data_IF_466974083501
#
_entry.id   IF_466974083501
#
_cell.length_a   1.000
_cell.length_b   1.000
_cell.length_c   1.000
_cell.angle_alpha   90.00
_cell.angle_beta   90.00
_cell.angle_gamma   90.00
#
_symmetry.space_group_name_H-M   'P 1'
#
loop_
_entity.id
_entity.type
_entity.pdbx_description
1 polymer ?
#
# COMPACT_ATOMS: atom_id res chain seq x y z
N UNK A 1 27.10 -41.61 -39.66
CA UNK A 1 25.70 -40.37 -39.55
C UNK A 1 25.73 -40.20 -38.13
N UNK A 2 26.20 -39.00 -37.75
CA UNK A 2 25.99 -38.51 -36.82
C UNK A 2 24.63 -37.84 -36.02
N UNK A 3 23.49 -38.71 -35.85
CA UNK A 3 22.73 -37.74 -35.31
C UNK A 3 22.76 -36.55 -33.76
N UNK A 4 22.83 -35.65 -34.58
CA UNK A 4 22.86 -34.13 -33.91
C UNK A 4 21.23 -34.24 -32.91
N UNK A 5 21.24 -34.94 -31.42
CA UNK A 5 19.96 -34.22 -30.43
C UNK A 5 20.07 -33.03 -30.24
N UNK A 6 19.47 -32.36 -30.80
CA UNK A 6 18.82 -31.14 -30.01
C UNK A 6 17.89 -31.10 -28.55
N UNK A 7 18.76 -30.92 -27.69
CA UNK A 7 18.18 -31.01 -26.64
C UNK A 7 17.58 -28.97 -26.45
N UNK A 8 16.11 -29.55 -26.80
CA UNK A 8 15.25 -28.17 -26.58
C UNK A 8 14.58 -28.52 -24.91
N UNK A 9 15.66 -27.64 -24.48
CA UNK A 9 14.95 -27.07 -22.83
C UNK A 9 14.22 -25.73 -23.16
N UNK A 10 12.86 -26.60 -22.75
CA UNK A 10 11.73 -26.14 -22.37
C UNK A 10 11.57 -25.00 -21.18
N UNK A 11 12.44 -24.04 -21.04
CA UNK A 11 12.00 -23.51 -19.64
C UNK A 11 10.26 -23.36 -19.40
N UNK A 12 9.74 -23.78 -18.56
CA UNK A 12 8.52 -23.71 -17.85
C UNK A 12 8.86 -22.14 -16.98
N UNK A 13 8.46 -20.99 -18.27
CA UNK A 13 7.74 -20.10 -17.31
C UNK A 13 6.60 -20.10 -15.61
N UNK A 14 7.59 -20.20 -15.02
CA UNK A 14 6.52 -20.21 -13.82
C UNK A 14 5.55 -18.87 -14.03
N UNK A 15 4.26 -18.99 -14.37
CA UNK A 15 3.47 -17.81 -14.56
C UNK A 15 2.88 -17.42 -13.65
N UNK A 16 3.21 -16.61 -12.36
CA UNK A 16 2.92 -16.39 -10.98
C UNK A 16 1.74 -15.58 -11.41
N UNK A 17 0.42 -15.75 -10.67
CA UNK A 17 -0.93 -14.80 -11.53
C UNK A 17 -1.02 -13.89 -10.07
N UNK A 18 -0.48 -14.43 -8.69
CA UNK A 18 -0.75 -13.35 -7.32
C UNK A 18 0.60 -12.43 -7.52
N UNK A 19 -0.09 -11.49 -7.53
CA UNK A 19 1.23 -10.35 -7.38
C UNK A 19 1.12 -9.45 -6.31
N UNK A 20 2.11 -8.58 -6.04
CA UNK A 20 2.68 -7.78 -4.90
C UNK A 20 3.72 -6.62 -6.23
N UNK A 21 3.04 -4.96 -5.67
CA UNK A 21 3.87 -3.94 -5.53
C UNK A 21 5.05 -4.32 -4.65
N UNK A 22 6.15 -3.90 -5.46
CA UNK A 22 7.45 -4.31 -4.98
C UNK A 22 8.77 -3.21 -4.96
N UNK A 23 8.23 -2.06 -6.10
CA UNK A 23 9.52 -1.37 -6.27
C UNK A 23 8.62 -0.14 -7.29
N UNK A 24 9.39 0.93 -6.55
CA UNK A 24 8.89 2.29 -7.62
C UNK A 24 10.04 2.89 -7.50
N UNK A 25 10.27 3.67 -8.55
CA UNK A 25 11.04 5.23 -9.12
C UNK A 25 10.21 6.66 -8.99
N UNK A 26 11.09 7.35 -8.50
CA UNK A 26 10.60 9.26 -8.43
C UNK A 26 11.74 9.62 -10.05
N UNK A 27 11.05 10.24 -10.97
CA UNK A 27 12.16 10.33 -12.27
C UNK A 27 12.89 9.50 -12.56
N UNK A 28 12.71 8.29 -12.51
CA UNK A 28 13.96 7.40 -12.91
C UNK A 28 15.16 7.10 -11.52
N UNK A 29 14.83 7.53 -10.30
CA UNK A 29 15.88 7.09 -8.94
C UNK A 29 14.79 6.57 -8.08
N UNK A 30 15.34 5.28 -7.80
CA UNK A 30 14.71 4.39 -7.00
C UNK A 30 15.49 4.27 -5.45
N UNK A 31 14.86 4.39 -4.46
CA UNK A 31 14.91 3.85 -2.94
C UNK A 31 15.09 2.65 -3.11
N UNK A 32 15.08 1.45 -4.15
CA UNK A 32 15.54 0.40 -3.40
C UNK A 32 14.37 -0.84 -3.72
N UNK A 33 14.62 -1.63 -3.89
CA UNK A 33 13.61 -3.19 -3.83
C UNK A 33 13.02 -3.13 -2.12
N UNK A 34 11.36 -2.35 -2.14
CA UNK A 34 10.38 -2.82 -1.21
C UNK A 34 10.84 -1.22 -0.07
N UNK A 35 11.53 -0.84 -0.37
CA UNK A 35 11.82 0.81 0.45
C UNK A 35 10.69 1.67 0.22
N UNK A 36 10.40 1.72 1.43
CA UNK A 36 8.81 2.80 1.48
C UNK A 36 7.97 2.14 1.26
N UNK A 37 7.73 0.80 0.77
CA UNK A 37 6.36 -0.19 0.14
C UNK A 37 6.08 -0.53 1.65
N UNK A 38 4.72 -0.89 1.67
CA UNK A 38 3.61 -1.66 3.03
C UNK A 38 3.65 -2.71 2.22
N UNK A 39 4.52 -3.61 2.51
CA UNK A 39 4.52 -5.00 1.74
C UNK A 39 3.18 -5.84 2.42
N UNK A 40 2.29 -6.72 1.85
CA UNK A 40 1.49 -7.93 2.83
C UNK A 40 2.11 -8.98 2.77
N UNK A 41 1.76 -9.69 3.90
CA UNK A 41 2.78 -11.03 4.16
C UNK A 41 2.59 -12.01 3.71
N UNK A 42 1.87 -11.75 2.58
CA UNK A 42 1.50 -12.86 0.99
C UNK A 42 1.20 -12.24 -0.04
N UNK A 43 1.22 -12.73 -1.14
CA UNK A 43 0.60 -12.35 -2.55
C UNK A 43 -0.48 -12.56 -2.33
N UNK A 44 -1.78 -13.05 -1.61
CA UNK A 44 -3.00 -13.50 -1.96
C UNK A 44 -3.95 -11.78 -2.10
N UNK A 45 -5.04 -11.50 -2.84
CA UNK A 45 -5.47 -10.51 -2.77
C UNK A 45 -6.50 -9.97 -1.70
N UNK A 46 -7.38 -9.46 -1.75
CA UNK A 46 -8.33 -8.81 -0.71
C UNK A 46 -9.59 -8.64 -1.45
N UNK A 47 -10.80 -9.44 -1.03
CA UNK A 47 -11.97 -9.66 -1.93
C UNK A 47 -13.13 -9.09 -0.73
N UNK A 48 -12.85 -8.90 -0.04
CA UNK A 48 -13.93 -8.09 0.75
C UNK A 48 -13.86 -6.59 0.71
N UNK A 49 -14.70 -5.63 0.17
CA UNK A 49 -14.33 -4.71 -0.24
C UNK A 49 -14.70 -3.90 1.26
N UNK A 50 -15.67 -4.32 2.07
CA UNK A 50 -15.41 -3.56 3.38
C UNK A 50 -14.57 -3.53 4.32
N UNK A 51 -13.32 -4.26 4.35
CA UNK A 51 -12.51 -4.44 5.03
C UNK A 51 -11.79 -3.32 5.09
N UNK A 52 -11.35 -3.03 6.25
CA UNK A 52 -9.83 -2.09 6.44
C UNK A 52 -8.77 -2.51 5.65
N UNK A 53 -8.67 -3.62 4.87
CA UNK A 53 -7.29 -3.90 4.17
C UNK A 53 -7.86 -3.62 2.96
N UNK A 54 -8.70 -2.70 2.14
CA UNK A 54 -8.89 -2.68 1.00
C UNK A 54 -8.01 -1.35 0.96
N UNK A 55 -7.75 -0.19 1.74
CA UNK A 55 -7.08 0.41 2.19
C UNK A 55 -5.63 0.25 1.79
N UNK A 56 -4.86 -0.56 1.83
CA UNK A 56 -3.18 -0.96 2.10
C UNK A 56 -2.98 -2.34 2.13
N UNK A 57 -3.82 -3.15 2.24
CA UNK A 57 -3.79 -4.43 2.40
C UNK A 57 -3.44 -5.25 4.00
N UNK A 58 -3.54 -6.56 4.10
CA UNK A 58 -3.82 -6.97 5.24
C UNK A 58 -1.84 -6.58 5.45
N UNK A 59 -1.84 -6.35 6.87
CA UNK A 59 -0.93 -5.77 7.24
C UNK A 59 -0.25 -4.67 6.69
N UNK A 60 -1.18 -3.57 5.93
CA UNK A 60 -0.77 -2.21 5.33
C UNK A 60 -0.25 -1.17 6.33
N UNK A 61 0.24 -1.48 7.35
CA UNK A 61 1.02 -0.62 8.17
C UNK A 61 2.68 -0.77 8.42
N UNK A 62 3.09 -2.18 7.91
CA UNK A 62 4.58 -2.46 8.18
C UNK A 62 5.28 -2.25 6.98
N UNK A 63 6.18 -1.42 6.75
CA UNK A 63 7.16 -1.44 6.34
C UNK A 63 8.66 -2.19 6.17
N UNK A 64 9.33 -2.89 5.42
CA UNK A 64 9.73 -3.72 5.73
C UNK A 64 11.45 -3.33 5.86
N UNK A 65 11.58 -2.23 5.16
CA UNK A 65 12.68 -1.85 4.36
C UNK A 65 12.78 -0.75 6.32
N UNK A 66 11.97 -0.30 6.67
CA UNK A 66 12.27 0.64 7.78
C UNK A 66 12.63 1.79 6.91
N UNK A 67 12.14 2.39 5.78
CA UNK A 67 11.89 4.04 5.19
C UNK A 67 10.70 4.06 5.33
N UNK A 68 11.14 5.50 6.12
CA UNK A 68 9.15 5.78 6.42
C UNK A 68 8.81 7.13 5.21
N UNK A 69 9.74 7.80 4.74
CA UNK A 69 9.54 8.38 3.27
C UNK A 69 10.44 8.61 1.97
N UNK A 70 9.14 8.21 1.43
CA UNK A 70 10.80 8.53 -0.08
C UNK A 70 10.09 9.88 -0.88
N UNK A 71 11.12 11.04 -0.66
CA UNK A 71 10.72 12.79 -0.94
C UNK A 71 10.03 11.90 -3.03
N UNK A 72 9.53 13.20 -2.70
CA UNK A 72 9.13 13.49 -4.52
C UNK A 72 8.78 15.30 -3.68
N UNK A 73 8.51 15.29 -5.86
CA UNK A 73 7.56 16.67 -5.84
C UNK A 73 6.27 16.55 -6.62
N UNK A 74 5.56 17.45 -6.59
CA UNK A 74 4.08 17.60 -7.55
C UNK A 74 4.24 17.51 -9.18
N UNK A 75 3.81 16.47 -9.51
CA UNK A 75 4.38 16.97 -11.59
C UNK A 75 5.68 15.64 -11.47
N UNK A 76 6.16 14.96 -10.58
CA UNK A 76 7.35 14.62 -11.13
C UNK A 76 6.48 12.92 -11.43
N UNK A 77 7.16 11.68 -11.95
CA UNK A 77 6.99 10.91 -12.95
C UNK A 77 7.38 9.72 -12.03
N UNK A 78 6.45 9.14 -11.14
CA UNK A 78 6.57 8.40 -10.92
C UNK A 78 5.77 6.85 -11.60
N UNK A 79 7.24 5.64 -11.20
CA UNK A 79 7.09 4.32 -11.81
C UNK A 79 6.68 3.16 -10.96
N UNK A 80 5.99 2.64 -10.86
CA UNK A 80 5.98 1.65 -10.07
C UNK A 80 5.74 0.19 -11.19
N UNK A 81 6.31 -1.20 -10.10
CA UNK A 81 6.40 -2.15 -10.59
C UNK A 81 6.14 -3.33 -9.67
N UNK A 82 5.05 -4.23 -10.52
CA UNK A 82 4.94 -5.52 -9.55
C UNK A 82 5.53 -6.73 -10.04
N UNK A 83 4.96 -7.65 -9.28
CA UNK A 83 4.98 -8.71 -9.96
C UNK A 83 4.58 -9.32 -11.20
N UNK A 84 5.03 -10.44 -12.02
CA UNK A 84 4.47 -10.76 -13.08
C UNK A 84 3.21 -11.26 -12.79
N UNK A 85 1.87 -10.74 -13.24
CA UNK A 85 0.53 -11.22 -13.46
C UNK A 85 0.17 -11.62 -15.13
N UNK A 86 -0.56 -12.76 -14.85
CA UNK A 86 -1.62 -13.35 -15.98
C UNK A 86 -2.65 -12.85 -15.41
N UNK A 87 -3.20 -12.36 -14.53
CA UNK A 87 -4.65 -12.01 -14.25
C UNK A 87 -5.37 -10.65 -14.85
N UNK A 88 -6.44 -10.70 -15.68
CA UNK A 88 -6.61 -9.61 -16.64
C UNK A 88 -7.76 -8.56 -15.54
N UNK A 89 -7.58 -7.04 -16.25
CA UNK A 89 -7.67 -6.58 -15.08
C UNK A 89 -7.14 -5.17 -15.28
N UNK A 90 -7.49 -3.61 -14.85
CA UNK A 90 -6.91 -2.41 -14.32
C UNK A 90 -5.50 -2.22 -13.88
N UNK A 91 -5.01 -1.31 -13.63
CA UNK A 91 -4.55 -0.33 -12.79
C UNK A 91 -4.50 0.79 -12.39
N UNK A 92 -4.66 1.04 -11.03
CA UNK A 92 -5.40 2.30 -10.49
C UNK A 92 -4.35 2.91 -9.67
N UNK A 93 -4.17 4.32 -9.77
CA UNK A 93 -3.54 4.95 -8.35
C UNK A 93 -4.47 6.14 -7.65
N UNK A 94 -3.95 6.24 -5.90
CA UNK A 94 -4.48 6.94 -5.28
C UNK A 94 -3.72 7.48 -4.03
N UNK A 95 -4.41 8.54 -3.66
CA UNK A 95 -3.43 9.49 -3.14
C UNK A 95 -4.18 9.58 -1.41
N UNK A 96 -3.32 9.63 -0.44
CA UNK A 96 -4.05 9.82 0.67
C UNK A 96 -3.46 10.97 1.63
N UNK A 97 -3.52 11.93 1.94
CA UNK A 97 -3.18 13.07 2.79
C UNK A 97 -3.27 14.19 2.06
N UNK A 98 -2.39 15.28 2.45
CA UNK A 98 -1.39 15.11 2.95
C UNK A 98 -1.72 14.80 4.81
N UNK A 99 -1.17 14.19 5.30
CA UNK A 99 -1.07 13.24 6.89
C UNK A 99 -0.05 14.07 7.48
N UNK A 100 -0.40 14.12 8.97
CA UNK A 100 0.61 13.91 9.98
C UNK A 100 2.46 13.50 10.03
N UNK A 101 1.95 11.67 9.48
CA UNK A 101 2.87 11.04 9.60
C UNK A 101 2.38 9.53 9.14
N UNK A 102 2.88 9.22 7.64
CA UNK A 102 2.78 8.67 6.48
C UNK A 102 3.38 7.18 7.34
N UNK A 103 3.92 7.06 8.25
CA UNK A 103 4.24 5.78 9.10
C UNK A 103 3.32 5.33 9.70
N UNK A 104 2.37 6.07 10.26
CA UNK A 104 1.59 5.99 11.58
C UNK A 104 -0.05 5.76 11.00
N UNK A 105 -0.44 6.22 10.16
CA UNK A 105 -1.45 6.56 9.78
C UNK A 105 -1.80 4.93 8.21
N UNK A 106 -3.42 4.27 8.57
CA UNK A 106 -3.82 3.28 8.52
C UNK A 106 -4.39 3.56 7.11
N UNK A 107 -4.28 4.09 6.90
CA UNK A 107 -4.98 4.77 5.00
C UNK A 107 -6.68 4.47 5.02
N UNK A 108 -7.28 4.34 6.53
CA UNK A 108 -8.48 4.43 6.10
C UNK A 108 -9.24 5.46 6.21
N UNK A 109 -9.62 5.89 4.97
CA UNK A 109 -10.46 7.40 4.66
C UNK A 109 -10.73 7.42 3.73
N UNK A 110 -10.23 9.12 3.24
CA UNK A 110 -10.54 9.96 1.98
C UNK A 110 -9.28 9.67 0.76
N UNK A 111 -9.52 8.98 0.11
CA UNK A 111 -8.39 8.84 -0.97
C UNK A 111 -9.12 9.32 -2.47
N UNK A 112 -8.25 10.07 -3.06
CA UNK A 112 -8.29 10.42 -4.58
C UNK A 112 -7.69 9.88 -5.67
N UNK A 113 -8.20 9.45 -6.57
CA UNK A 113 -7.55 9.08 -7.72
C UNK A 113 -6.59 9.67 -8.48
N UNK A 114 -5.52 9.87 -9.27
CA UNK A 114 -4.15 10.16 -9.18
C UNK A 114 -3.96 9.33 -10.91
N UNK A 115 -4.45 8.51 -11.18
CA UNK A 115 -4.02 7.77 -12.53
C UNK A 115 -4.96 6.24 -12.76
N UNK A 116 -5.51 6.16 -14.06
CA UNK A 116 -5.61 4.80 -14.22
C UNK A 116 -5.62 4.42 -15.18
N UNK A 117 -5.48 2.87 -15.90
CA UNK A 117 -5.07 2.43 -16.66
C UNK A 117 -5.82 1.05 -17.15
N UNK A 118 -6.96 0.94 -17.97
CA UNK A 118 -8.06 -0.23 -18.02
C UNK A 118 -7.51 -0.88 -19.16
N UNK A 119 -8.35 -0.90 -20.15
CA UNK A 119 -8.34 -1.41 -21.27
C UNK A 119 -8.00 -0.69 -22.40
N UNK A 120 -7.20 -0.66 -23.27
CA UNK A 120 -6.34 -0.40 -24.11
C UNK A 120 -6.20 -0.95 -25.03
N UNK A 121 -6.02 -0.60 -26.68
CA UNK A 121 -5.12 -1.55 -27.33
C UNK A 121 -5.30 -2.76 -27.58
N UNK A 122 -6.71 -3.08 -27.24
CA UNK A 122 -7.15 -4.61 -27.62
C UNK A 122 -6.50 -5.12 -26.05
N UNK A 123 -5.93 -5.01 -25.34
CA UNK A 123 -4.77 -5.43 -23.64
C UNK A 123 -5.89 -4.86 -22.84
N UNK A 124 -5.78 -5.53 -21.38
CA UNK A 124 -5.90 -4.91 -20.33
C UNK A 124 -4.41 -4.47 -19.98
N UNK A 125 -4.68 -3.48 -18.46
CA UNK A 125 -3.37 -3.16 -18.04
C UNK A 125 -2.27 -4.47 -17.63
N UNK A 126 -2.50 -5.39 -17.56
CA UNK A 126 -1.64 -6.28 -16.67
C UNK A 126 -0.52 -7.02 -18.35
N UNK A 127 -1.37 -6.80 -19.30
CA UNK A 127 -0.97 -6.97 -20.60
C UNK A 127 0.24 -5.59 -21.09
N UNK A 128 -0.47 -4.53 -20.81
CA UNK A 128 0.65 -3.71 -21.55
C UNK A 128 1.24 -4.11 -20.69
N UNK A 129 1.15 -4.10 -19.50
CA UNK A 129 2.75 -3.90 -18.70
C UNK A 129 3.24 -4.91 -18.65
N UNK A 130 3.00 -6.05 -18.44
CA UNK A 130 3.98 -7.43 -19.41
C UNK A 130 4.81 -7.09 -20.01
N UNK A 131 4.53 -6.38 -20.86
CA UNK A 131 5.97 -6.29 -22.64
C UNK A 131 6.47 -5.22 -21.96
N UNK A 132 6.95 -4.65 -20.57
CA UNK A 132 7.74 -3.07 -20.01
C UNK A 132 7.98 -4.44 -18.38
N UNK A 133 8.24 -5.39 -18.45
CA UNK A 133 8.66 -5.99 -17.22
C UNK A 133 7.63 -5.69 -16.07
N UNK A 134 6.55 -5.02 -16.03
CA UNK A 134 5.11 -4.80 -15.26
C UNK A 134 5.10 -3.52 -14.47
N UNK A 135 5.99 -2.80 -15.24
CA UNK A 135 5.70 -1.91 -14.67
C UNK A 135 4.72 -0.61 -15.40
N UNK A 136 4.27 0.20 -15.06
CA UNK A 136 3.38 1.43 -15.31
C UNK A 136 3.94 2.78 -14.79
N UNK A 137 3.83 4.16 -15.74
CA UNK A 137 4.24 5.26 -15.53
C UNK A 137 3.00 6.03 -15.26
N UNK A 138 3.28 6.89 -14.50
CA UNK A 138 2.21 8.41 -14.10
C UNK A 138 2.87 9.14 -13.55
N UNK A 139 2.44 10.48 -13.26
CA UNK A 139 2.81 11.59 -12.77
C UNK A 139 1.92 12.05 -11.74
N UNK A 140 2.51 12.41 -10.67
CA UNK A 140 2.29 13.18 -9.57
C UNK A 140 1.12 14.33 -9.81
N UNK A 141 -0.16 14.57 -9.63
CA UNK A 141 -0.66 15.96 -9.84
C UNK A 141 -0.11 17.59 -9.43
N UNK A 142 0.11 18.04 -10.19
CA UNK A 142 0.42 19.68 -10.07
C UNK A 142 -0.87 20.26 -9.18
N UNK A 143 -0.38 20.73 -8.55
CA UNK A 143 -1.06 21.44 -7.07
C UNK A 143 -1.45 20.49 -6.03
N UNK A 144 -0.76 19.69 -5.71
CA UNK A 144 -0.57 19.13 -4.49
C UNK A 144 -0.31 20.20 -3.45
N UNK A 145 -0.50 19.69 -2.28
CA UNK A 145 -0.07 20.60 -0.78
C UNK A 145 1.19 19.76 -0.69
N UNK A 146 1.95 20.52 -0.08
CA UNK A 146 3.06 19.80 0.81
C UNK A 146 3.03 18.71 1.93
N UNK A 147 3.22 17.93 2.10
CA UNK A 147 3.02 16.47 3.10
C UNK A 147 3.53 15.43 2.90
N UNK A 148 3.09 14.82 3.63
CA UNK A 148 4.00 13.23 3.79
C UNK A 148 2.36 12.46 3.29
N UNK A 149 1.91 11.36 2.63
CA UNK A 149 1.22 10.83 1.53
C UNK A 149 1.31 9.34 1.78
N UNK A 150 0.42 8.24 1.69
CA UNK A 150 0.42 7.41 0.96
C UNK A 150 -0.13 7.42 -0.34
N UNK A 151 0.87 6.86 -1.08
CA UNK A 151 0.79 5.94 -2.85
C UNK A 151 -0.04 4.86 -2.60
N UNK A 152 -1.42 4.84 -3.16
CA UNK A 152 -1.66 3.23 -3.50
C UNK A 152 -1.93 3.52 -4.68
N UNK A 153 -1.00 1.62 -4.98
CA UNK A 153 -1.37 0.99 -6.30
C UNK A 153 -2.17 -0.29 -5.98
N UNK A 154 -2.91 -0.34 -7.37
CA UNK A 154 -3.94 -1.26 -6.90
C UNK A 154 -3.75 -2.33 -8.45
N UNK A 155 -3.82 -3.34 -8.43
CA UNK A 155 -4.37 -3.99 -9.42
C UNK A 155 -5.58 -5.08 -9.69
N UNK A 156 -6.75 -5.01 -9.85
CA UNK A 156 -7.63 -5.06 -9.56
C UNK A 156 -8.11 -6.53 -10.80
N UNK A 157 -8.06 -7.93 -10.79
CA UNK A 157 -7.87 -9.15 -11.37
C UNK A 157 -9.57 -9.54 -11.24
N UNK A 158 -10.03 -9.56 -12.74
CA UNK A 158 -11.77 -9.57 -12.98
C UNK A 158 -11.55 -11.21 -13.58
N UNK A 159 -10.69 -11.99 -13.69
CA UNK A 159 -11.14 -13.52 -13.91
C UNK A 159 -12.01 -14.24 -13.03
N UNK A 160 -12.40 -13.85 -11.93
CA UNK A 160 -13.71 -14.50 -10.83
C UNK A 160 -14.65 -13.64 -11.00
N UNK A 161 -14.51 -12.09 -11.05
CA UNK A 161 -15.46 -11.10 -11.24
C UNK A 161 -17.02 -11.70 -11.49
N UNK A 162 -17.49 -12.87 -12.15
CA UNK A 162 -18.98 -13.32 -12.38
C UNK A 162 -19.29 -14.06 -11.60
N UNK A 163 -18.71 -13.61 -10.23
CA UNK A 163 -19.22 -14.46 -8.91
C UNK A 163 -19.37 -12.90 -7.95
N UNK A 164 -20.06 -12.44 -7.42
CA UNK A 164 -20.17 -11.66 -6.12
C UNK A 164 -19.42 -11.53 -5.71
N UNK A 165 -18.15 -10.58 -5.09
CA UNK A 165 -17.33 -11.07 -3.81
C UNK A 165 -16.06 -11.97 -4.56
N UNK A 166 -15.59 -11.81 -5.67
CA UNK A 166 -15.00 -12.66 -6.70
C UNK A 166 -13.64 -12.07 -6.71
N UNK A 167 -13.54 -10.45 -7.60
CA UNK A 167 -13.42 -9.84 -7.70
C UNK A 167 -12.13 -9.42 -7.11
N UNK A 168 -10.45 -9.50 -7.61
CA UNK A 168 -9.08 -9.74 -6.82
C UNK A 168 -8.72 -8.63 -6.58
N UNK A 169 -8.73 -7.93 -5.48
CA UNK A 169 -7.65 -6.62 -5.33
C UNK A 169 -6.45 -7.07 -4.72
N UNK A 170 -5.47 -6.43 -5.10
CA UNK A 170 -3.65 -6.64 -5.12
C UNK A 170 -3.69 -4.98 -5.18
N UNK A 171 -3.29 -4.86 -3.95
CA UNK A 171 -2.77 -3.20 -3.17
C UNK A 171 -1.60 -3.13 -2.56
N UNK A 172 -1.11 -2.65 -2.52
CA UNK A 172 0.22 -1.74 -2.05
C UNK A 172 0.29 -0.25 -2.33
N UNK A 173 0.68 0.05 -0.79
CA UNK A 173 1.01 1.51 -0.19
C UNK A 173 2.43 2.29 -0.50
N UNK A 174 2.96 3.03 -0.46
CA UNK A 174 4.08 3.77 -0.23
C UNK A 174 3.87 4.93 -0.02
N UNK A 175 4.57 5.55 0.74
CA UNK A 175 5.02 6.26 1.77
C UNK A 175 5.77 7.78 1.32
N UNK A 176 5.03 8.51 0.54
CA UNK A 176 5.91 9.39 -0.34
C UNK A 176 5.54 10.78 1.25
N UNK A 177 6.72 12.04 0.81
CA UNK A 177 7.03 12.93 1.29
C UNK A 177 7.11 14.11 -0.41
N UNK A 178 5.54 14.82 -0.22
CA UNK A 178 5.47 15.34 -1.23
C UNK A 178 5.79 17.22 -0.89
N UNK A 179 6.38 17.43 -1.95
CA UNK A 179 7.20 19.10 -1.83
C UNK A 179 5.69 19.64 -2.94
N UNK A 180 5.13 20.29 -2.60
CA UNK A 180 3.98 20.57 -3.66
C UNK A 180 3.70 22.21 -3.14
N UNK A 181 2.96 22.78 -4.61
CA UNK A 181 2.26 24.40 -4.08
C UNK A 181 1.05 24.58 -4.12
N UNK A 182 0.31 23.41 -3.96
CA UNK A 182 -1.53 23.50 -3.10
C UNK A 182 -1.54 23.16 -2.16
N UNK A 183 -3.16 23.69 -1.60
CA UNK A 183 -3.11 23.93 -0.26
C UNK A 183 -3.87 22.28 0.09
N UNK A 184 -4.02 22.20 1.41
CA UNK A 184 -4.67 20.55 1.69
C UNK A 184 -5.75 20.77 1.73
N UNK A 185 -6.60 19.31 0.48
CA UNK A 185 -8.04 19.50 0.34
C UNK A 185 -8.11 20.00 -1.18
N UNK A 186 -7.18 20.23 -1.61
CA UNK A 186 -7.43 21.11 -3.15
C UNK A 186 -7.89 20.03 -4.35
N UNK A 187 -7.48 19.02 -3.94
CA UNK A 187 -7.31 18.09 -5.19
C UNK A 187 -8.86 17.13 -4.57
N UNK A 188 -9.21 16.91 -5.44
CA UNK A 188 -10.90 16.04 -6.02
C UNK A 188 -11.53 15.89 -7.12
N UNK A 189 -12.74 14.35 -7.57
CA UNK A 189 -12.75 13.92 -6.36
C UNK A 189 -12.12 13.14 -5.69
N UNK A 190 -12.51 12.67 -3.98
CA UNK A 190 -12.44 11.92 -3.27
C UNK A 190 -13.14 11.10 -2.86
N UNK A 191 -12.99 9.58 -2.77
CA UNK A 191 -13.52 8.29 -2.45
C UNK A 191 -13.22 7.97 -0.94
N UNK A 192 -14.28 7.29 0.05
CA UNK A 192 -14.18 6.66 1.11
C UNK A 192 -13.63 5.12 1.21
N UNK A 193 -12.15 4.83 1.55
CA UNK A 193 -11.84 3.35 1.35
C UNK A 193 -11.65 2.91 2.98
N UNK A 194 -12.49 1.68 3.29
CA UNK A 194 -13.78 1.23 3.12
C UNK A 194 -14.86 2.22 2.98
N UNK A 195 -15.66 1.77 1.95
CA UNK A 195 -16.62 2.50 1.53
C UNK A 195 -17.72 2.41 0.43
N UNK A 196 -16.85 2.95 -0.60
CA UNK A 196 -17.03 3.51 -1.70
C UNK A 196 -17.26 2.61 -2.74
N UNK A 197 -16.21 1.77 -2.60
CA UNK A 197 -16.49 0.14 -3.37
C UNK A 197 -17.49 -0.43 -2.59
N UNK A 198 -17.75 -1.04 -3.59
CA UNK A 198 -19.28 -2.24 -3.84
C UNK A 198 -19.04 -3.25 -4.33
N UNK A 199 -19.60 -4.71 -3.53
CA UNK A 199 -19.13 -5.49 -3.95
C UNK A 199 -20.11 -6.05 -5.40
N UNK A 200 -20.93 -5.63 -5.52
CA UNK A 200 -22.18 -5.33 -6.76
C UNK A 200 -21.74 -4.25 -7.80
N UNK A 201 -20.94 -3.52 -7.27
CA UNK A 201 -20.55 -2.49 -8.65
C UNK A 201 -20.55 -3.02 -9.97
N UNK A 202 -20.83 -2.42 -10.53
CA UNK A 202 -20.75 -2.88 -12.50
C UNK A 202 -19.34 -3.22 -12.61
N UNK A 203 -18.40 -1.99 -12.32
CA UNK A 203 -17.29 -2.86 -12.63
C UNK A 203 -16.35 -3.22 -11.45
N UNK A 204 -16.76 -4.11 -10.58
CA UNK A 204 -16.43 -5.18 -9.40
C UNK A 204 -16.79 -6.68 -9.74
N UNK A 205 -18.39 -6.76 -10.51
CA UNK A 205 -19.24 -7.82 -10.33
C UNK A 205 -19.52 -7.57 -11.92
N UNK A 206 -18.46 -8.56 -12.57
CA UNK A 206 -18.81 -8.76 -13.76
C UNK A 206 -19.69 -10.02 -13.93
N UNK A 207 -20.89 -10.41 -13.96
CA UNK A 207 -21.29 -11.90 -14.52
C UNK A 207 -21.05 -12.47 -15.97
N UNK A 208 -20.81 -11.26 -17.08
CA UNK A 208 -20.31 -11.76 -18.17
C UNK A 208 -19.15 -11.25 -18.97
N UNK A 209 -17.94 -11.33 -17.49
CA UNK A 209 -16.80 -11.18 -17.91
C UNK A 209 -16.19 -11.82 -18.74
N UNK A 210 -16.12 -13.32 -19.25
CA UNK A 210 -16.01 -14.02 -20.29
C UNK A 210 -16.66 -14.60 -21.60
N UNK A 211 -17.77 -14.25 -21.56
CA UNK A 211 -19.15 -14.25 -22.39
C UNK A 211 -20.04 -12.90 -22.82
N UNK A 212 -19.64 -11.89 -23.55
CA UNK A 212 -20.50 -10.81 -23.70
C UNK A 212 -19.98 -9.94 -23.05
N UNK A 213 -19.26 -9.33 -22.03
CA UNK A 213 -18.67 -8.02 -21.95
C UNK A 213 -17.15 -7.41 -22.78
N UNK A 214 -17.95 -5.76 -22.90
CA UNK A 214 -17.06 -5.44 -23.90
C UNK A 214 -16.30 -4.41 -23.15
N UNK A 215 -14.99 -5.22 -22.83
CA UNK A 215 -13.82 -4.32 -22.29
C UNK A 215 -13.47 -2.82 -22.43
N UNK A 216 -13.70 -2.19 -23.78
CA UNK A 216 -13.81 -1.08 -24.18
C UNK A 216 -14.55 0.21 -23.22
N UNK A 217 -15.74 -0.33 -22.42
CA UNK A 217 -16.33 0.43 -21.67
C UNK A 217 -16.13 0.60 -20.36
N UNK A 218 -15.16 -0.60 -20.22
CA UNK A 218 -14.82 -0.87 -18.73
C UNK A 218 -13.71 0.09 -18.30
N UNK A 219 -14.57 1.04 -16.53
CA UNK A 219 -13.76 1.94 -15.80
C UNK A 219 -13.61 1.48 -14.32
N UNK A 220 -12.25 1.36 -14.66
CA UNK A 220 -11.83 0.78 -12.95
C UNK A 220 -12.18 1.78 -11.61
N UNK A 221 -13.35 1.83 -10.60
CA UNK A 221 -13.47 1.63 -9.81
C UNK A 221 -13.08 2.70 -8.76
N UNK A 222 -14.00 3.55 -8.21
CA UNK A 222 -12.99 5.08 -7.28
C UNK A 222 -13.53 6.22 -8.36
N UNK A 223 -13.95 6.47 -9.15
CA UNK A 223 -15.04 7.49 -9.94
C UNK A 223 -13.63 7.97 -11.37
N UNK A 224 -13.99 9.61 -11.52
CA UNK A 224 -12.47 10.20 -12.54
C UNK A 224 -11.64 10.35 -11.25
N UNK A 225 -9.94 10.07 -12.25
CA UNK A 225 -9.01 10.72 -11.68
C UNK A 225 -9.21 12.07 -11.28
N UNK A 226 -8.63 12.77 -10.53
CA UNK A 226 -8.81 14.42 -9.49
C UNK A 226 -8.19 15.27 -10.50
N UNK A 227 -8.58 16.43 -9.98
CA UNK A 227 -8.05 17.53 -10.46
C UNK A 227 -7.53 17.95 -8.70
N UNK A 228 -6.01 18.61 -9.10
CA UNK A 228 -5.44 19.68 -8.05
C UNK A 228 -5.57 20.70 -8.20
N UNK A 229 -6.56 21.49 -7.62
CA UNK A 229 -7.19 23.49 -8.07
C UNK A 229 -5.20 23.91 -6.99
N UNK A 230 -4.23 23.82 -7.48
CA UNK A 230 -3.12 24.19 -6.86
C UNK A 230 -3.53 26.17 -6.43
N UNK A 231 -3.13 26.51 -5.44
CA UNK A 231 -3.49 27.98 -4.85
C UNK A 231 -3.35 29.04 -5.81
N UNK A 232 -4.82 28.99 -6.07
CA UNK A 232 -5.44 29.83 -6.93
C UNK A 232 -5.06 31.27 -5.64
N UNK A 233 -4.34 32.01 -6.20
CA UNK A 233 -3.85 33.67 -5.64
C UNK A 233 -5.31 33.83 -6.07
N UNK A 234 -5.67 34.32 -4.71
CA UNK A 234 -7.47 35.16 -4.58
C UNK A 234 -7.83 35.67 -5.43
N UNK A 235 -8.62 35.15 -7.04
CA UNK A 235 -9.48 36.24 -7.43
C UNK A 235 -10.65 35.73 -7.41
N UNK A 236 -11.78 36.30 -6.96
CA UNK A 236 -12.64 35.86 -7.07
C UNK A 236 -13.62 36.19 -8.19
N UNK A 237 -14.17 34.94 -8.83
CA UNK A 237 -15.03 35.59 -10.40
C UNK A 237 -16.19 36.86 -9.88
N UNK A 238 -15.72 38.09 -9.99
CA UNK A 238 -17.14 38.98 -10.40
C UNK A 238 -18.17 37.92 -11.65
N UNK A 239 -19.39 37.73 -11.03
CA UNK A 239 -20.52 37.70 -12.40
C UNK A 239 -20.32 38.20 -13.11
N UNK A 240 -19.78 37.68 -14.42
CA UNK A 240 -20.53 38.32 -15.96
C UNK A 240 -21.31 37.23 -16.31
N UNK A 241 -22.44 38.07 -16.53
CA UNK A 241 -23.64 37.23 -16.85
C UNK A 241 -23.64 36.70 -18.38
N UNK A 242 -24.38 35.77 -18.47
CA UNK A 242 -24.33 35.20 -20.04
C UNK A 242 -25.39 35.05 -20.04
N UNK A 243 -26.34 35.35 -21.65
CA UNK A 243 -27.49 35.75 -21.93
C UNK A 243 -28.69 34.70 -21.51
N UNK A 244 -29.61 34.56 -21.11
CA UNK A 244 -30.68 33.28 -20.89
C UNK A 244 -32.00 34.15 -22.37
N UNK A 245 -31.74 33.00 -22.87
CA UNK A 245 -33.38 33.33 -23.77
C UNK A 245 -33.94 31.95 -23.59
N UNK A 246 -35.18 32.53 -22.91
CA UNK A 246 -36.48 31.90 -22.72
C UNK A 246 -37.66 32.39 -22.01
N UNK A 247 -38.74 32.90 -23.37
CA UNK A 247 -39.89 33.31 -22.97
C UNK A 247 -40.47 33.81 -21.92
N UNK A 248 -41.33 34.89 -21.81
CA UNK A 248 -42.38 35.68 -20.69
C UNK A 248 -43.50 34.83 -19.27
N UNK A 249 -43.54 35.27 -18.91
CA UNK A 249 -44.79 35.63 -18.26
C UNK A 249 -45.87 35.69 -18.00
N UNK A 250 -46.89 35.35 -17.66
CA UNK A 250 -47.84 36.59 -16.60
C UNK A 250 -47.90 36.20 -15.41
N UNK A 251 -47.47 36.96 -14.15
CA UNK A 251 -48.29 37.05 -12.57
C UNK A 251 -49.14 36.93 -12.36
N UNK A 252 -49.41 36.42 -11.51
CA UNK A 252 -50.45 36.90 -10.42
C UNK A 252 -50.36 36.78 -8.90
N UNK A 253 -50.53 37.82 -7.77
CA UNK A 253 -49.34 38.22 -6.81
C UNK A 253 -50.62 37.10 -5.45
N UNK A 254 -49.84 36.87 -4.97
CA UNK A 254 -50.27 36.62 -3.43
C UNK A 254 -49.37 36.79 -2.04
N UNK A 255 -49.76 37.47 -1.17
CA UNK A 255 -48.84 38.21 0.17
C UNK A 255 -48.31 37.01 1.16
N UNK A 256 -47.20 37.45 1.78
CA UNK A 256 -46.52 37.46 3.34
C UNK A 256 -46.81 36.12 4.28
N UNK A 257 -45.57 35.67 4.73
CA UNK A 257 -45.54 35.29 6.59
C UNK A 257 -44.12 34.90 6.28
N UNK A 258 -43.31 35.54 7.48
CA UNK A 258 -42.37 35.24 7.81
C UNK A 258 -41.97 34.98 8.81
N UNK A 259 -41.84 33.39 9.15
CA UNK A 259 -41.21 32.72 10.06
C UNK A 259 -39.89 32.90 10.46
N UNK A 260 -40.02 32.97 11.86
CA UNK A 260 -38.61 33.24 12.56
C UNK A 260 -38.16 31.84 13.51
N UNK A 261 -37.42 31.29 13.58
CA UNK A 261 -36.99 30.42 14.27
C UNK A 261 -35.67 30.97 15.19
N UNK A 262 -36.01 31.44 15.80
CA UNK A 262 -34.67 31.75 16.99
C UNK A 262 -34.02 31.02 17.43
N UNK A 263 -32.13 30.76 17.71
CA UNK A 263 -31.44 30.53 18.31
C UNK A 263 -31.68 30.26 19.83
N UNK A 264 -31.30 29.13 20.25
CA UNK A 264 -31.56 28.73 21.87
C UNK A 264 -30.39 28.21 22.30
N UNK A 265 -29.29 29.05 23.64
CA UNK A 265 -28.25 28.63 23.69
C UNK A 265 -27.77 27.80 24.59
N UNK A 266 -26.57 27.70 24.97
CA UNK A 266 -25.96 26.55 24.94
C UNK A 266 -26.11 26.20 26.75
N UNK A 267 -26.20 24.81 27.46
CA UNK A 267 -26.12 24.23 28.58
C UNK A 267 -25.20 23.96 29.34
N UNK A 268 -24.39 24.52 30.57
CA UNK A 268 -22.96 24.48 30.95
C UNK A 268 -23.44 23.10 32.39
N UNK A 269 -22.40 21.87 31.97
CA UNK A 269 -22.00 21.60 33.12
C UNK A 269 -21.23 21.45 34.16
N UNK A 270 -21.60 21.61 35.54
CA UNK A 270 -20.88 22.11 36.46
C UNK A 270 -19.42 20.86 36.55
N UNK A 271 -18.00 21.06 36.98
CA UNK A 271 -16.75 20.18 36.93
C UNK A 271 -17.01 20.11 38.57
N UNK A 272 -16.85 18.70 38.99
CA UNK A 272 -17.03 18.08 40.72
C UNK A 272 -14.96 18.75 41.15
N UNK A 273 -14.57 19.47 42.22
CA UNK A 273 -13.09 19.25 41.85
C UNK A 273 -13.10 18.00 43.30
N UNK A 274 -11.85 17.87 43.41
CA UNK A 274 -11.18 16.81 43.77
C UNK A 274 -9.63 17.39 44.09
N UNK A 275 -9.52 17.44 45.92
CA UNK A 275 -8.05 17.88 46.05
C UNK A 275 -8.40 16.97 47.33
N UNK A 276 -6.76 16.31 47.41
CA UNK A 276 -5.65 16.34 47.38
C UNK A 276 -5.09 15.56 48.34
N UNK A 277 -3.72 14.66 48.49
CA UNK A 277 -3.06 14.69 49.53
C UNK A 277 -1.64 14.25 49.12
N UNK A 278 -0.62 14.91 49.44
CA UNK A 278 0.89 14.66 49.32
C UNK A 278 1.31 13.38 49.92
N UNK A 279 2.53 12.95 49.08
CA UNK A 279 3.88 12.56 50.15
C UNK A 279 5.05 12.88 49.33
N UNK A 280 6.53 13.05 50.26
CA UNK A 280 7.53 13.68 49.75
C UNK A 280 8.22 12.19 49.19
N UNK A 281 9.18 13.08 48.60
CA UNK A 281 11.04 13.17 47.97
C UNK A 281 11.81 12.32 48.98
N UNK A 282 12.55 11.48 48.85
CA UNK A 282 13.89 11.82 49.37
C UNK A 282 14.64 10.88 48.59
N UNK A 283 16.72 11.59 48.26
CA UNK A 283 17.11 11.90 47.13
C UNK A 283 18.76 10.79 47.28
N UNK A 284 19.41 10.68 46.62
CA UNK A 284 21.00 10.72 46.30
C UNK A 284 20.81 9.00 46.73
N UNK A 285 22.20 8.20 46.13
CA UNK A 285 23.33 9.59 45.51
C UNK A 285 24.26 7.97 44.14
N UNK A 286 25.18 8.76 43.65
CA UNK A 286 26.01 8.03 42.28
C UNK A 286 27.37 7.33 43.68
N UNK A 287 27.89 6.31 42.82
CA UNK A 287 29.15 6.28 42.44
C UNK A 287 29.84 4.65 41.49
N UNK A 288 31.03 5.12 40.60
CA UNK A 288 31.53 4.67 39.05
C UNK A 288 32.03 3.42 39.66
N UNK A 289 32.02 2.68 38.54
CA UNK A 289 33.46 1.67 37.74
C UNK A 289 34.15 0.78 38.65
N UNK A 290 34.01 -0.15 38.11
CA UNK A 290 35.54 -0.74 37.36
C UNK A 290 35.25 -2.79 37.81
N UNK A 291 35.52 -3.35 36.51
CA UNK A 291 36.62 -4.03 36.31
C UNK A 291 36.68 -5.85 36.30
N UNK A 292 36.32 -6.54 35.50
CA UNK A 292 36.88 -8.20 34.94
C UNK A 292 37.26 -9.00 36.02
N UNK A 293 36.48 -10.00 35.59
CA UNK A 293 37.52 -11.37 35.29
C UNK A 293 36.51 -12.33 35.06
N UNK A 294 36.45 -13.18 33.99
CA UNK A 294 36.46 -14.85 33.75
C UNK A 294 37.19 -15.53 34.68
N UNK A 295 37.61 -16.79 34.37
CA UNK A 295 36.76 -17.87 33.43
C UNK A 295 36.61 -19.13 34.53
N UNK A 296 35.84 -19.95 34.10
CA UNK A 296 36.31 -21.54 33.94
C UNK A 296 35.19 -22.31 33.42
N UNK A 297 35.67 -23.56 32.67
CA UNK A 297 34.94 -24.93 32.41
C UNK A 297 34.59 -25.60 33.27
N UNK A 298 33.26 -26.83 32.63
CA UNK A 298 32.86 -28.03 33.12
C UNK A 298 31.90 -28.66 31.73
N UNK A 299 32.72 -29.71 31.31
CA UNK A 299 32.18 -30.58 30.35
C UNK A 299 31.59 -31.56 31.43
N UNK A 300 29.88 -32.56 31.03
CA UNK A 300 29.46 -33.32 30.92
C UNK A 300 29.44 -34.09 29.71
N UNK A 301 29.51 -35.18 29.59
CA UNK A 301 28.61 -36.19 28.70
C UNK A 301 28.05 -36.99 29.18
N UNK A 302 26.66 -37.43 28.31
CA UNK A 302 26.09 -38.86 28.67
C UNK A 302 25.18 -38.98 27.74
N UNK A 303 25.22 -40.14 27.14
CA UNK A 303 24.82 -40.28 25.92
C UNK A 303 23.37 -41.33 26.32
N UNK A 304 22.42 -41.80 25.21
CA UNK A 304 21.12 -42.90 25.29
C UNK A 304 19.97 -42.29 25.39
N UNK A 305 18.63 -42.89 24.89
CA UNK A 305 18.38 -43.56 23.65
C UNK A 305 16.80 -43.68 23.18
N UNK A 306 16.68 -43.35 22.17
CA UNK A 306 15.56 -43.85 21.31
C UNK A 306 14.01 -44.67 22.40
N UNK A 307 13.18 -43.67 21.66
CA UNK A 307 11.83 -44.17 20.71
C UNK A 307 10.80 -43.52 20.66
N UNK A 308 10.01 -43.35 19.96
CA UNK A 308 8.68 -43.04 18.89
C UNK A 308 7.46 -42.41 19.61
N UNK A 309 7.06 -41.59 18.77
CA UNK A 309 5.46 -41.53 18.47
C UNK A 309 4.59 -40.18 19.14
N UNK A 310 4.36 -39.31 18.61
CA UNK A 310 3.01 -38.48 18.19
C UNK A 310 2.99 -37.76 17.74
N UNK A 311 1.84 -37.06 17.04
CA UNK A 311 1.79 -36.23 15.75
C UNK A 311 1.02 -35.04 16.12
N UNK A 312 1.45 -34.39 16.18
CA UNK A 312 0.96 -33.01 16.33
C UNK A 312 1.30 -31.08 15.52
N UNK A 313 0.22 -31.12 14.92
CA UNK A 313 1.30 -29.81 14.05
C UNK A 313 0.78 -28.34 15.13
N UNK A 314 1.78 -27.87 15.16
CA UNK A 314 1.71 -26.28 16.02
C UNK A 314 2.85 -25.54 15.17
N UNK A 315 2.68 -24.51 14.90
CA UNK A 315 3.32 -23.21 14.18
C UNK A 315 4.54 -23.05 14.09
N UNK A 316 5.57 -22.74 13.98
CA UNK A 316 6.69 -21.90 13.99
C UNK A 316 6.23 -20.41 14.31
N UNK A 317 6.19 -20.02 15.19
CA UNK A 317 7.15 -18.28 15.58
C UNK A 317 8.33 -19.00 15.94
N UNK A 318 9.01 -17.90 15.65
CA UNK A 318 10.64 -18.36 15.40
C UNK A 318 11.34 -16.64 15.36
N UNK A 319 11.71 -16.19 16.64
CA UNK A 319 12.66 -14.99 16.28
C UNK A 319 14.34 -15.45 17.22
N UNK A 320 15.40 -15.72 16.40
CA UNK A 320 16.49 -15.77 16.39
C UNK A 320 17.04 -16.63 17.46
N UNK A 321 18.37 -17.36 17.06
CA UNK A 321 19.21 -18.35 17.79
C UNK A 321 20.32 -18.49 16.65
N UNK A 322 21.68 -18.44 17.02
CA UNK A 322 22.54 -19.01 16.16
C UNK A 322 22.81 -20.52 16.16
N UNK A 323 22.55 -20.93 15.00
CA UNK A 323 22.36 -22.33 14.57
C UNK A 323 21.55 -22.80 13.46
N UNK A 324 20.68 -21.72 13.18
CA UNK A 324 19.55 -21.97 12.28
C UNK A 324 20.23 -21.86 10.40
N UNK A 325 19.55 -22.81 9.94
CA UNK A 325 20.01 -22.95 8.60
C UNK A 325 18.87 -21.96 7.54
N UNK A 326 19.66 -21.44 6.91
CA UNK A 326 19.30 -20.38 5.62
C UNK A 326 18.47 -21.40 4.78
N UNK A 327 17.06 -21.27 4.05
CA UNK A 327 16.85 -22.01 2.82
C UNK A 327 17.18 -21.37 1.46
N UNK A 328 17.50 -21.85 0.27
CA UNK A 328 18.09 -21.59 -0.59
C UNK A 328 16.86 -20.14 -0.83
N UNK A 329 17.96 -19.20 -1.43
CA UNK A 329 16.88 -17.76 -2.14
C UNK A 329 17.18 -16.91 -0.86
N UNK A 330 17.69 -17.42 0.72
CA UNK A 330 17.05 -16.53 1.93
C UNK A 330 18.60 -16.00 2.22
N UNK A 331 18.60 -14.76 3.31
CA UNK A 331 19.71 -14.12 3.41
C UNK A 331 21.06 -15.19 4.72
N UNK A 332 22.24 -15.31 4.13
CA UNK A 332 22.55 -15.91 5.36
C UNK A 332 23.90 -15.17 5.58
N UNK A 333 23.88 -14.10 5.65
CA UNK A 333 25.20 -13.20 5.97
C UNK A 333 24.92 -11.91 5.46
N UNK A 334 25.60 -10.78 6.19
CA UNK A 334 25.98 -9.24 6.23
C UNK A 334 26.61 -8.42 7.13
N UNK A 335 26.73 -7.25 6.58
CA UNK A 335 27.43 -6.25 8.29
C UNK A 335 26.79 -6.31 9.80
N UNK A 336 25.33 -6.41 8.95
CA UNK A 336 24.15 -6.10 10.52
C UNK A 336 23.89 -7.99 10.34
N UNK A 337 23.71 -8.76 9.92
CA UNK A 337 23.41 -9.95 9.86
C UNK A 337 23.57 -10.50 11.22
N UNK A 338 22.23 -11.24 12.19
CA UNK A 338 22.59 -11.60 13.24
C UNK A 338 21.85 -13.17 13.06
N UNK A 339 21.29 -13.51 12.15
CA UNK A 339 20.51 -14.36 11.16
C UNK A 339 21.20 -15.83 10.62
N UNK A 340 20.78 -16.88 10.15
CA UNK A 340 21.45 -17.69 10.04
C UNK A 340 23.11 -17.60 8.89
N UNK A 341 23.96 -18.24 9.02
CA UNK A 341 25.00 -17.94 8.43
C UNK A 341 25.69 -19.46 7.46
N UNK A 342 24.69 -20.50 7.63
CA UNK A 342 24.82 -21.42 6.66
C UNK A 342 24.01 -21.61 6.44
N UNK A 343 23.70 -22.24 4.75
CA UNK A 343 22.92 -22.94 3.50
C UNK A 343 22.18 -23.91 3.46
N UNK A 344 21.03 -24.30 3.52
CA UNK A 344 20.21 -25.50 3.57
C UNK A 344 21.37 -26.45 1.95
N UNK A 345 20.97 -27.94 2.22
CA UNK A 345 22.10 -28.75 1.94
C UNK A 345 21.72 -28.69 0.53
N UNK A 346 22.44 -28.64 -0.54
CA UNK A 346 22.56 -28.13 -1.67
C UNK A 346 22.72 -26.87 -2.16
N UNK A 347 22.97 -25.86 -1.49
CA UNK A 347 22.95 -23.99 -1.46
C UNK A 347 24.47 -23.76 -0.96
N UNK A 348 24.84 -22.84 -1.47
CA UNK A 348 25.88 -21.83 -0.78
C UNK A 348 25.65 -20.47 -0.90
N UNK A 349 26.23 -20.21 0.41
CA UNK A 349 26.11 -18.56 0.82
C UNK A 349 27.09 -18.01 -0.09
N UNK A 350 26.55 -16.79 -1.11
CA UNK A 350 27.10 -15.88 -2.12
C UNK A 350 26.95 -14.55 -1.29
N UNK A 351 28.42 -13.87 -1.08
CA UNK A 351 28.09 -12.37 -0.95
C UNK A 351 27.27 -11.60 -2.31
N UNK A 352 26.53 -10.95 -2.14
CA UNK A 352 25.80 -10.02 -2.54
C UNK A 352 26.66 -8.33 -2.69
N UNK A 353 26.82 -7.88 -1.35
CA UNK A 353 27.15 -7.23 -1.18
C UNK A 353 27.58 -6.60 -0.14
N UNK A 354 27.93 -5.99 0.97
CA UNK A 354 28.49 -5.97 2.18
C UNK A 354 27.75 -6.17 3.19
N UNK A 355 26.64 -5.93 2.86
CA UNK A 355 24.72 -5.75 3.32
C UNK A 355 24.37 -6.69 3.81
N UNK A 356 24.30 -7.94 2.55
CA UNK A 356 23.92 -9.09 2.02
C UNK A 356 24.54 -9.78 1.31
N UNK A 357 24.23 -11.38 1.83
CA UNK A 357 24.99 -12.88 1.45
C UNK A 357 23.73 -13.40 1.19
N UNK A 358 23.16 -14.28 -0.04
CA UNK A 358 21.94 -15.18 0.00
C UNK A 358 22.56 -16.88 -0.40
N UNK A 359 21.76 -17.53 0.20
CA UNK A 359 21.74 -19.26 -0.16
C UNK A 359 21.29 -19.20 -2.05
N UNK A 360 22.42 -19.49 -2.56
CA UNK A 360 22.29 -20.34 -3.63
C UNK A 360 22.96 -21.32 -4.40
#
# INVERSE_FOLDING_TARGET
MFSKAVLASTLIAAVSAHQNFHQLWINDETPGYQAGIRMPPSNSPVVDVTSEDIACNVGGSKVPSGVDTIAANEGDTVKVQWDQSGHPGPITHMLFGPVDDASATTGVGSWFKIDELNYADGKWANEIMGADNMTHEFKLPAGLASGEYLLRSEMLALHSAQTVGGAQFYIGCAQLKITGTGSAGSCGPSIELPGAYKAEDENIYIPDVYNGFDPTTYSAPGGPVATCDGAGAGTAPVSGSSPASSSVVPSNNTLAVPSTFASVPASTVPAIPVSSTLVASISQGANASSAVSAPTTLATSIASSISSNSTAVAAPTGSAGNGSIANKYHQCGGKSWTGATSCETGSTCKVQNDYYSQCV
#
